data_IF_130574239738
#
_entry.id   IF_130574239738
#
_cell.length_a   1.000
_cell.length_b   1.000
_cell.length_c   1.000
_cell.angle_alpha   90.00
_cell.angle_beta   90.00
_cell.angle_gamma   90.00
#
_symmetry.space_group_name_H-M   'P 1'
#
loop_
_entity.id
_entity.type
_entity.pdbx_description
1 polymer ?
#
# COMPACT_ATOMS: atom_id res chain seq x y z
N UNK A 1 -6.85 47.14 81.88
CA UNK A 1 -7.34 48.00 81.21
C UNK A 1 -7.80 47.36 79.78
N UNK A 2 -8.63 46.65 78.94
CA UNK A 2 -9.28 46.82 78.48
C UNK A 2 -8.91 46.90 76.77
N UNK A 3 -9.31 46.67 75.77
CA UNK A 3 -10.20 45.96 75.52
C UNK A 3 -9.86 45.09 74.08
N UNK A 4 -11.42 44.39 73.82
CA UNK A 4 -11.02 43.49 72.05
C UNK A 4 -10.98 44.47 70.91
N UNK A 5 -10.71 44.24 69.95
CA UNK A 5 -11.29 43.97 68.65
C UNK A 5 -11.16 43.17 67.63
N UNK A 6 -12.46 42.13 67.29
CA UNK A 6 -12.30 41.08 66.81
C UNK A 6 -12.51 41.89 64.80
N UNK A 7 -12.34 41.84 64.15
CA UNK A 7 -12.08 41.82 62.70
C UNK A 7 -12.28 40.33 62.15
N UNK A 8 -13.30 39.95 61.81
CA UNK A 8 -13.62 39.06 60.93
C UNK A 8 -13.64 40.19 59.55
N UNK A 9 -13.12 39.74 58.41
CA UNK A 9 -13.42 40.06 57.17
C UNK A 9 -13.49 38.59 56.13
N UNK A 10 -14.04 37.73 56.17
CA UNK A 10 -14.43 37.09 54.63
C UNK A 10 -13.64 36.46 53.57
N UNK A 11 -13.52 35.09 53.64
CA UNK A 11 -13.10 34.19 52.77
C UNK A 11 -14.28 34.63 51.07
N UNK A 12 -13.89 35.75 50.82
CA UNK A 12 -14.81 36.13 48.96
C UNK A 12 -13.86 35.15 48.38
N UNK A 13 -15.09 34.29 48.26
CA UNK A 13 -15.14 32.94 46.73
C UNK A 13 -14.72 34.21 45.96
N UNK A 14 -13.87 34.29 44.94
CA UNK A 14 -13.43 35.06 43.70
C UNK A 14 -14.29 34.47 42.64
N UNK A 15 -15.60 34.59 42.60
CA UNK A 15 -16.77 34.32 41.40
C UNK A 15 -16.40 35.22 40.41
N UNK A 16 -15.85 35.89 40.29
CA UNK A 16 -16.13 37.34 39.20
C UNK A 16 -14.74 36.98 38.29
N UNK A 17 -13.97 35.95 38.41
CA UNK A 17 -12.98 35.91 37.53
C UNK A 17 -13.61 34.67 36.28
N UNK A 18 -14.46 34.07 36.51
CA UNK A 18 -15.03 33.12 35.60
C UNK A 18 -14.94 32.96 34.15
N UNK A 19 -15.52 34.01 33.85
CA UNK A 19 -15.54 34.43 32.59
C UNK A 19 -13.88 33.90 31.90
N UNK A 20 -13.20 35.30 32.43
CA UNK A 20 -11.78 35.38 31.97
C UNK A 20 -11.06 34.19 32.43
N UNK A 21 -11.44 33.17 32.90
CA UNK A 21 -10.36 31.77 33.20
C UNK A 21 -11.37 31.00 31.86
N UNK A 22 -12.43 30.93 31.66
CA UNK A 22 -13.39 29.97 30.70
C UNK A 22 -12.63 30.56 29.19
N UNK A 23 -12.68 31.96 29.23
CA UNK A 23 -11.92 32.78 27.73
C UNK A 23 -10.74 32.22 27.51
N UNK A 24 -9.47 32.12 28.88
CA UNK A 24 -8.18 31.73 28.89
C UNK A 24 -8.31 29.74 28.41
N UNK A 25 -8.69 29.60 29.27
CA UNK A 25 -9.21 27.70 28.58
C UNK A 25 -9.76 27.36 27.33
N UNK A 26 -10.84 28.44 26.87
CA UNK A 26 -10.94 28.30 25.03
C UNK A 26 -9.61 28.60 24.01
N UNK A 27 -9.20 29.62 24.49
CA UNK A 27 -8.05 30.19 23.99
C UNK A 27 -6.60 28.87 23.81
N UNK A 28 -6.48 28.24 25.04
CA UNK A 28 -5.35 27.46 25.41
C UNK A 28 -5.39 26.30 24.79
N UNK A 29 -6.32 25.13 24.95
CA UNK A 29 -7.26 23.98 25.00
C UNK A 29 -6.90 23.62 23.74
N UNK A 30 -6.87 24.66 22.17
CA UNK A 30 -6.71 23.99 21.08
C UNK A 30 -5.23 23.89 21.03
N UNK A 31 -4.03 24.66 21.58
CA UNK A 31 -3.20 24.41 21.25
C UNK A 31 -2.62 23.39 21.92
N UNK A 32 -2.83 23.25 23.51
CA UNK A 32 -2.19 22.08 24.20
C UNK A 32 -2.75 20.93 23.39
N UNK A 33 -3.62 20.92 22.55
CA UNK A 33 -4.41 19.44 22.05
C UNK A 33 -3.47 19.65 20.56
N UNK A 34 -3.36 20.49 19.85
CA UNK A 34 -2.38 20.78 18.62
C UNK A 34 -0.68 20.23 19.38
N UNK A 35 -0.21 20.55 20.49
CA UNK A 35 0.81 19.91 21.12
C UNK A 35 1.18 18.55 21.52
N UNK A 36 -0.43 18.06 22.32
CA UNK A 36 -0.21 16.15 22.42
C UNK A 36 0.06 15.58 21.01
N UNK A 37 -1.24 16.45 20.13
CA UNK A 37 -1.23 15.51 18.78
C UNK A 37 -0.01 15.53 18.27
N UNK A 38 1.05 16.52 17.96
CA UNK A 38 1.97 16.81 18.31
C UNK A 38 3.21 15.83 18.50
N UNK A 39 3.08 15.89 19.71
CA UNK A 39 3.90 14.77 20.62
C UNK A 39 3.52 13.12 20.19
N UNK A 40 2.31 12.52 20.37
CA UNK A 40 1.86 11.34 19.39
C UNK A 40 2.29 11.27 18.02
N UNK A 41 1.88 12.33 17.13
CA UNK A 41 3.12 12.40 15.56
C UNK A 41 3.90 11.86 16.42
N UNK A 42 4.93 12.42 16.85
CA UNK A 42 6.36 11.82 17.25
C UNK A 42 6.64 10.56 17.77
N UNK A 43 6.03 10.13 18.81
CA UNK A 43 6.25 8.99 19.16
C UNK A 43 5.39 7.92 18.26
N UNK A 44 4.74 8.26 17.64
CA UNK A 44 4.13 6.76 16.53
C UNK A 44 5.08 6.75 15.18
N UNK A 45 5.77 8.10 15.19
CA UNK A 45 7.01 8.09 13.58
C UNK A 45 8.41 7.44 14.38
N UNK A 46 8.69 7.82 15.88
CA UNK A 46 9.43 7.12 16.01
C UNK A 46 9.74 5.59 16.42
N UNK A 47 8.63 5.05 16.97
CA UNK A 47 7.79 3.48 17.27
C UNK A 47 7.74 3.01 15.95
N UNK A 48 7.06 3.72 14.66
CA UNK A 48 6.41 2.97 13.63
C UNK A 48 8.05 3.15 12.94
N UNK A 49 9.15 3.77 12.69
CA UNK A 49 10.36 3.39 12.19
C UNK A 49 11.05 2.29 12.80
N UNK A 50 10.98 2.03 14.01
CA UNK A 50 11.71 0.88 14.98
C UNK A 50 10.52 -0.15 14.06
N UNK A 51 9.64 -0.42 14.74
CA UNK A 51 8.72 -1.64 13.79
C UNK A 51 9.13 -1.70 12.53
N UNK A 52 8.81 -0.91 11.66
CA UNK A 52 9.05 -0.72 10.19
C UNK A 52 10.35 -1.19 9.59
N UNK A 53 11.60 -1.04 10.73
CA UNK A 53 12.87 -1.68 10.38
C UNK A 53 12.55 -2.97 10.89
N UNK A 54 11.95 -3.53 12.15
CA UNK A 54 11.84 -4.30 12.65
C UNK A 54 11.52 -5.32 11.17
N UNK A 55 10.56 -4.92 10.87
CA UNK A 55 9.44 -5.82 9.51
C UNK A 55 10.52 -5.87 8.14
N UNK A 56 10.90 -5.23 7.98
CA UNK A 56 11.80 -4.82 6.89
C UNK A 56 12.92 -6.31 6.77
N UNK A 57 13.72 -6.31 8.18
CA UNK A 57 14.36 -7.14 7.97
C UNK A 57 14.10 -8.93 8.45
N UNK A 58 12.48 -8.92 8.64
CA UNK A 58 11.74 -9.79 9.04
C UNK A 58 11.30 -10.10 7.47
N UNK A 59 11.33 -9.47 6.83
CA UNK A 59 10.56 -9.83 5.39
C UNK A 59 11.95 -10.02 4.62
N UNK A 60 12.72 -9.55 4.96
CA UNK A 60 14.50 -10.12 4.25
C UNK A 60 14.45 -11.44 4.46
N UNK A 61 14.38 -11.52 6.13
CA UNK A 61 14.50 -13.00 6.44
C UNK A 61 13.74 -14.48 5.64
N UNK A 62 12.35 -13.74 5.69
CA UNK A 62 11.39 -14.50 5.07
C UNK A 62 11.10 -14.83 3.35
N UNK A 63 11.93 -13.74 2.32
CA UNK A 63 12.41 -13.77 1.68
C UNK A 63 14.09 -14.83 1.33
N UNK A 64 14.76 -15.25 2.50
CA UNK A 64 15.73 -16.18 2.69
C UNK A 64 15.41 -17.57 2.70
N UNK A 65 14.62 -17.75 3.09
CA UNK A 65 13.71 -18.88 4.13
C UNK A 65 13.29 -19.30 2.85
N UNK A 66 12.30 -18.16 2.11
CA UNK A 66 11.63 -18.69 0.89
C UNK A 66 12.59 -19.40 -0.01
N UNK A 67 13.55 -18.60 -0.21
CA UNK A 67 15.26 -19.62 -1.26
C UNK A 67 15.06 -20.47 -0.65
N UNK A 68 15.81 -20.62 0.85
CA UNK A 68 16.33 -22.29 1.81
C UNK A 68 15.17 -23.21 1.10
N UNK A 69 14.17 -23.19 1.72
CA UNK A 69 12.71 -24.04 0.56
C UNK A 69 13.10 -24.81 -0.19
N UNK A 70 12.44 -23.89 -1.22
CA UNK A 70 13.24 -23.81 -2.61
C UNK A 70 14.77 -24.94 -2.84
N UNK A 71 15.25 -24.49 -2.29
CA UNK A 71 16.74 -25.20 -2.76
C UNK A 71 16.96 -26.56 -1.91
N UNK A 72 15.80 -26.61 -0.75
CA UNK A 72 15.77 -28.09 0.11
C UNK A 72 15.22 -29.12 -1.15
N UNK A 73 13.61 -28.27 -1.50
CA UNK A 73 13.37 -29.28 -2.25
C UNK A 73 13.96 -29.52 -3.70
N UNK A 74 14.53 -28.78 -4.12
CA UNK A 74 15.72 -29.11 -5.01
C UNK A 74 16.35 -30.07 -5.09
N UNK A 75 17.23 -30.12 -3.39
CA UNK A 75 18.05 -31.28 -3.21
C UNK A 75 17.39 -32.20 -2.58
N UNK A 76 16.23 -32.23 -2.07
CA UNK A 76 15.45 -33.62 -1.86
C UNK A 76 14.93 -33.86 -3.22
N UNK A 77 14.40 -33.52 -4.14
CA UNK A 77 14.05 -34.08 -5.79
C UNK A 77 15.93 -34.72 -5.88
N UNK A 78 17.06 -34.14 -6.14
CA UNK A 78 18.12 -34.75 -6.80
C UNK A 78 18.75 -35.80 -5.76
N UNK A 79 18.18 -35.42 -4.83
CA UNK A 79 19.01 -36.72 -4.11
C UNK A 79 17.88 -37.74 -3.96
N UNK A 80 17.04 -37.70 -4.32
CA UNK A 80 15.90 -38.73 -4.64
C UNK A 80 16.10 -39.51 -6.10
N UNK A 81 16.78 -38.76 -7.04
CA UNK A 81 16.64 -38.91 -8.29
C UNK A 81 17.72 -39.44 -8.44
N UNK A 82 18.50 -39.86 -7.51
CA UNK A 82 19.80 -40.81 -7.70
C UNK A 82 19.52 -42.26 -7.76
N UNK A 83 18.50 -42.82 -6.94
CA UNK A 83 18.08 -44.34 -7.46
C UNK A 83 16.86 -44.41 -7.95
N UNK A 84 15.93 -43.73 -8.64
CA UNK A 84 14.70 -43.65 -9.28
C UNK A 84 14.77 -42.14 -10.71
N UNK A 85 13.88 -42.28 -11.64
CA UNK A 85 13.90 -41.54 -12.58
C UNK A 85 13.68 -40.08 -11.94
N UNK A 86 14.18 -39.09 -12.29
CA UNK A 86 13.92 -37.68 -11.62
C UNK A 86 12.61 -36.96 -11.91
N UNK A 87 11.59 -37.33 -12.99
CA UNK A 87 10.26 -36.87 -12.98
C UNK A 87 9.67 -37.97 -11.89
N UNK A 88 9.49 -38.70 -11.56
CA UNK A 88 9.04 -39.70 -10.12
C UNK A 88 9.88 -38.89 -8.98
N UNK A 89 10.61 -38.69 -9.09
CA UNK A 89 11.28 -38.18 -7.55
C UNK A 89 10.56 -36.71 -7.61
N UNK A 90 10.34 -36.17 -8.66
CA UNK A 90 10.06 -34.63 -8.30
C UNK A 90 8.24 -34.63 -7.85
N UNK A 91 7.52 -35.87 -8.55
CA UNK A 91 6.03 -35.95 -7.97
C UNK A 91 5.96 -36.49 -6.77
N UNK A 92 6.97 -37.56 -6.23
CA UNK A 92 6.93 -37.91 -4.75
C UNK A 92 7.27 -36.83 -4.04
N UNK A 93 8.51 -35.93 -4.02
CA UNK A 93 8.26 -34.65 -2.99
C UNK A 93 7.30 -34.06 -3.43
N UNK A 94 6.96 -33.64 -4.56
CA UNK A 94 5.60 -32.57 -4.50
C UNK A 94 3.91 -33.05 -3.59
N UNK A 95 4.40 -34.63 -3.63
CA UNK A 95 3.02 -34.84 -3.25
C UNK A 95 3.00 -35.46 -1.34
N UNK A 96 4.25 -35.30 -0.75
CA UNK A 96 4.81 -35.30 0.37
C UNK A 96 4.37 -33.46 0.71
N UNK A 97 5.20 -32.56 0.31
CA UNK A 97 4.72 -31.08 0.42
C UNK A 97 3.15 -30.91 0.21
N UNK A 98 2.77 -31.41 -0.59
CA UNK A 98 1.21 -31.53 -0.56
C UNK A 98 0.31 -31.78 0.59
N UNK A 99 0.80 -33.12 1.26
CA UNK A 99 0.05 -33.27 2.42
C UNK A 99 0.41 -32.64 3.43
N UNK A 100 1.55 -31.85 3.37
CA UNK A 100 1.91 -31.40 4.73
C UNK A 100 1.68 -29.89 4.33
N UNK A 101 1.09 -29.45 3.43
CA UNK A 101 0.42 -28.36 3.56
C UNK A 101 -1.39 -28.42 3.53
N UNK A 102 -1.57 -29.47 3.29
CA UNK A 102 -2.97 -29.96 3.20
C UNK A 102 -3.52 -29.85 5.07
N UNK A 103 -2.70 -30.82 5.42
CA UNK A 103 -2.54 -30.76 6.53
C UNK A 103 -2.15 -29.62 7.64
N UNK A 104 -1.37 -28.75 7.10
CA UNK A 104 -0.94 -27.48 7.78
C UNK A 104 -2.31 -26.32 7.93
N UNK A 105 -2.51 -26.55 6.42
CA UNK A 105 -3.90 -25.68 6.04
C UNK A 105 -5.36 -26.00 6.62
N UNK A 106 -5.45 -27.66 6.76
CA UNK A 106 -7.02 -27.96 7.79
C UNK A 106 -6.22 -27.49 8.96
N UNK A 107 -5.15 -27.46 9.75
CA UNK A 107 -5.20 -27.29 11.28
C UNK A 107 -5.30 -25.41 11.59
N UNK A 108 -4.64 -24.83 10.24
CA UNK A 108 -4.54 -23.65 10.01
C UNK A 108 -6.14 -22.58 10.46
N UNK A 109 -6.69 -23.51 9.04
CA UNK A 109 -7.86 -22.77 9.17
C UNK A 109 -8.90 -23.04 10.72
N UNK A 110 -8.63 -24.31 11.15
CA UNK A 110 -9.50 -24.61 12.29
C UNK A 110 -8.97 -23.87 13.53
N UNK A 111 -7.36 -23.44 13.30
CA UNK A 111 -7.19 -22.45 14.57
C UNK A 111 -7.86 -21.06 14.04
N UNK A 112 -7.87 -20.49 12.69
CA UNK A 112 -7.69 -19.34 12.53
C UNK A 112 -9.77 -19.30 12.85
N UNK A 113 -10.24 -20.63 12.16
CA UNK A 113 -11.69 -20.30 12.64
C UNK A 113 -12.20 -19.77 14.50
N UNK A 114 -11.57 -20.49 15.21
CA UNK A 114 -11.45 -20.40 16.68
C UNK A 114 -10.66 -19.23 17.24
N UNK A 115 -9.89 -18.19 16.67
CA UNK A 115 -9.29 -17.44 17.11
C UNK A 115 -9.84 -16.10 16.38
N UNK A 116 -11.43 -16.21 15.30
CA UNK A 116 -12.33 -14.99 15.09
C UNK A 116 -13.15 -15.57 16.00
N UNK A 117 -13.47 -14.29 16.47
CA UNK A 117 -13.21 -13.16 15.96
C UNK A 117 -12.02 -12.20 16.82
N UNK A 118 -11.48 -11.90 16.12
CA UNK A 118 -10.18 -10.99 16.45
C UNK A 118 -10.74 -10.26 17.36
N UNK A 119 -11.87 -8.92 16.91
CA UNK A 119 -12.43 -8.16 18.00
C UNK A 119 -13.62 -8.83 18.35
N UNK A 120 -13.89 -8.11 19.95
CA UNK A 120 -14.84 -8.51 20.70
C UNK A 120 -15.78 -7.83 20.21
N UNK A 121 -17.08 -8.94 19.67
CA UNK A 121 -18.39 -8.47 19.38
C UNK A 121 -19.13 -7.11 19.89
N UNK A 122 -18.53 -6.58 21.10
CA UNK A 122 -19.21 -5.35 20.93
C UNK A 122 -18.28 -4.10 20.26
N UNK A 123 -17.05 -4.14 20.15
CA UNK A 123 -16.53 -3.27 18.89
C UNK A 123 -17.37 -3.73 17.63
N UNK A 124 -17.33 -4.65 17.17
CA UNK A 124 -18.53 -4.52 15.95
C UNK A 124 -19.39 -4.31 15.93
N UNK A 125 -20.18 -4.10 17.14
CA UNK A 125 -21.53 -3.77 17.17
C UNK A 125 -21.42 -2.42 17.53
N UNK A 126 -20.38 -1.93 18.33
CA UNK A 126 -20.29 -0.03 18.05
C UNK A 126 -19.66 0.33 15.97
N UNK A 127 -18.63 -0.30 16.04
CA UNK A 127 -18.59 0.59 14.92
C UNK A 127 -19.86 0.30 13.58
N UNK A 128 -20.86 -0.97 13.59
CA UNK A 128 -21.90 -1.01 12.62
C UNK A 128 -22.64 0.12 13.48
N UNK A 129 -23.29 0.57 14.69
CA UNK A 129 -24.03 1.34 15.33
C UNK A 129 -23.10 3.09 14.90
N UNK A 130 -22.23 3.17 14.74
CA UNK A 130 -21.48 4.68 14.21
C UNK A 130 -21.86 4.38 12.87
N UNK A 131 -21.45 3.63 11.89
CA UNK A 131 -22.26 3.83 10.67
C UNK A 131 -23.75 4.05 10.35
N UNK A 132 -24.24 3.01 11.15
CA UNK A 132 -25.81 3.19 10.62
C UNK A 132 -26.28 4.40 10.96
N UNK A 133 -25.71 4.77 12.27
CA UNK A 133 -25.96 6.39 13.04
C UNK A 133 -25.47 7.81 11.65
N UNK A 134 -24.38 7.81 11.06
CA UNK A 134 -23.70 8.08 10.09
C UNK A 134 -24.68 8.34 8.46
N UNK A 135 -25.18 7.23 8.29
CA UNK A 135 -26.04 6.80 7.20
C UNK A 135 -27.19 7.49 7.44
N UNK A 136 -28.34 6.98 8.54
CA UNK A 136 -29.67 6.74 8.52
C UNK A 136 -30.00 8.05 9.54
N UNK A 137 -28.99 8.40 10.11
CA UNK A 137 -29.46 9.65 11.15
C UNK A 137 -29.93 9.34 12.45
N UNK A 138 -31.23 10.40 13.10
CA UNK A 138 -31.76 9.90 13.75
C UNK A 138 -33.40 8.57 13.81
N UNK A 139 -32.87 8.28 12.30
CA UNK A 139 -33.90 7.30 11.35
C UNK A 139 -33.13 5.19 11.68
N UNK A 140 -32.10 5.71 12.28
CA UNK A 140 -31.15 4.43 12.34
C UNK A 140 -32.01 3.72 13.42
N UNK A 141 -31.97 2.28 13.45
CA UNK A 141 -32.65 1.75 15.22
C UNK A 141 -31.47 0.43 15.39
N UNK A 142 -31.06 1.24 16.53
CA UNK A 142 -29.71 0.32 16.88
C UNK A 142 -30.49 -1.45 16.99
N UNK A 143 -31.83 -1.62 17.61
CA UNK A 143 -32.22 -3.19 17.60
C UNK A 143 -32.12 -3.96 16.37
N UNK A 144 -31.80 -3.17 15.48
CA UNK A 144 -32.04 -4.26 14.13
C UNK A 144 -30.41 -4.99 13.79
N UNK A 145 -29.11 -4.81 15.00
CA UNK A 145 -27.96 -4.65 15.18
C UNK A 145 -28.23 -5.96 16.06
N UNK A 146 -28.93 -6.28 17.09
CA UNK A 146 -29.18 -7.26 17.66
C UNK A 146 -30.10 -8.46 17.24
N UNK A 147 -28.97 -9.57 17.12
CA UNK A 147 -29.34 -10.92 16.67
C UNK A 147 -30.92 -11.69 17.00
N UNK A 148 -30.86 -11.53 18.29
CA UNK A 148 -31.89 -11.61 18.82
C UNK A 148 -33.25 -11.01 18.72
N UNK A 149 -33.33 -9.56 18.68
CA UNK A 149 -34.61 -8.87 18.27
C UNK A 149 -35.32 -9.38 17.42
N UNK A 150 -36.53 -9.07 17.53
CA UNK A 150 -37.22 -9.30 16.20
C UNK A 150 -36.91 -8.26 15.19
N UNK A 151 -36.84 -7.14 14.95
CA UNK A 151 -36.03 -6.05 14.43
C UNK A 151 -35.00 -6.96 12.93
N UNK A 152 -34.07 -7.54 13.81
CA UNK A 152 -32.59 -7.68 13.68
C UNK A 152 -33.09 -9.31 12.64
N UNK A 153 -33.87 -10.50 13.50
CA UNK A 153 -34.70 -11.34 12.64
C UNK A 153 -35.51 -10.71 11.81
N UNK A 154 -36.44 -10.17 11.43
CA UNK A 154 -36.89 -9.65 10.53
C UNK A 154 -36.19 -8.87 9.24
N UNK A 155 -35.20 -8.09 9.94
CA UNK A 155 -33.60 -7.63 8.93
C UNK A 155 -33.23 -8.37 7.98
N UNK A 156 -32.73 -9.99 9.00
CA UNK A 156 -32.35 -10.99 8.40
C UNK A 156 -33.49 -11.98 7.28
N UNK A 157 -34.26 -11.62 7.64
CA UNK A 157 -35.28 -12.27 6.93
C UNK A 157 -35.90 -11.97 5.43
N UNK A 158 -36.05 -10.43 5.34
CA UNK A 158 -35.96 -9.44 4.60
C UNK A 158 -34.72 -9.62 3.67
N UNK A 159 -33.21 -9.65 4.03
CA UNK A 159 -32.13 -9.99 3.25
C UNK A 159 -31.79 -11.25 2.85
N UNK A 160 -32.21 -12.29 3.58
CA UNK A 160 -32.41 -13.42 2.71
C UNK A 160 -33.48 -13.21 1.67
N UNK A 161 -34.65 -12.96 2.11
CA UNK A 161 -35.51 -12.67 0.58
C UNK A 161 -35.07 -11.93 -0.18
N UNK A 162 -34.48 -10.86 -0.02
CA UNK A 162 -33.82 -9.68 -1.04
C UNK A 162 -32.95 -10.55 -2.22
N UNK A 163 -32.24 -11.15 -1.22
CA UNK A 163 -31.16 -12.21 -1.69
C UNK A 163 -31.59 -13.21 -2.75
N UNK A 164 -32.96 -13.73 -2.30
CA UNK A 164 -33.67 -14.60 -3.14
C UNK A 164 -34.40 -14.36 -4.01
N UNK A 165 -34.85 -13.09 -4.32
CA UNK A 165 -35.44 -12.05 -5.55
C UNK A 165 -34.27 -11.14 -6.29
N UNK A 166 -33.23 -11.06 -5.43
CA UNK A 166 -32.20 -10.72 -6.50
C UNK A 166 -31.88 -11.46 -7.81
N UNK A 167 -31.46 -13.04 -6.97
CA UNK A 167 -31.34 -14.27 -7.59
C UNK A 167 -31.88 -14.64 -9.04
N UNK A 168 -33.18 -14.73 -8.17
CA UNK A 168 -34.37 -14.78 -8.96
C UNK A 168 -34.65 -14.11 -9.92
N UNK A 169 -34.21 -12.67 -10.25
CA UNK A 169 -34.05 -11.30 -11.12
C UNK A 169 -33.25 -11.71 -12.02
N UNK A 170 -32.05 -11.96 -11.42
CA UNK A 170 -30.93 -12.69 -12.52
C UNK A 170 -30.96 -13.97 -13.17
N UNK A 171 -31.87 -14.65 -12.66
CA UNK A 171 -31.82 -15.58 -13.74
C UNK A 171 -32.86 -15.70 -14.22
N UNK A 172 -34.00 -14.90 -14.18
CA UNK A 172 -34.86 -14.17 -14.93
C UNK A 172 -34.44 -13.65 -16.50
N UNK A 173 -33.52 -13.11 -15.57
CA UNK A 173 -32.80 -11.75 -17.08
C UNK A 173 -32.20 -12.24 -17.66
N UNK A 174 -30.91 -13.78 -17.07
CA UNK A 174 -30.33 -14.35 -18.07
C UNK A 174 -31.32 -15.45 -18.52
N UNK A 175 -32.84 -15.59 -18.50
CA UNK A 175 -33.32 -16.72 -19.03
C UNK A 175 -33.90 -16.13 -20.96
N UNK A 176 -33.96 -14.39 -20.17
CA UNK A 176 -34.98 -13.41 -21.46
C UNK A 176 -33.53 -13.23 -22.33
N UNK A 177 -32.23 -12.91 -21.82
CA UNK A 177 -31.57 -12.57 -22.19
C UNK A 177 -30.81 -14.00 -23.19
N UNK A 178 -31.16 -15.47 -22.90
CA UNK A 178 -31.02 -16.76 -23.84
C UNK A 178 -32.06 -16.89 -24.19
N UNK A 179 -33.26 -15.95 -24.13
CA UNK A 179 -34.71 -15.95 -25.41
C UNK A 179 -34.52 -15.10 -26.17
N UNK A 180 -33.71 -14.19 -26.08
CA UNK A 180 -33.63 -12.73 -26.95
C UNK A 180 -32.66 -12.99 -27.74
N UNK A 181 -31.35 -13.45 -27.30
CA UNK A 181 -30.07 -13.98 -28.16
C UNK A 181 -29.92 -15.36 -28.48
N UNK A 182 -30.64 -16.67 -28.38
CA UNK A 182 -30.43 -17.42 -28.89
C UNK A 182 -28.83 -18.04 -29.11
N UNK A 183 -28.39 -18.66 -28.62
CA UNK A 183 -26.73 -19.20 -28.89
C UNK A 183 -26.45 -19.01 -29.88
N UNK A 184 -25.67 -18.23 -30.35
CA UNK A 184 -25.68 -18.03 -32.20
C UNK A 184 -25.02 -19.38 -32.83
N UNK A 185 -26.04 -19.44 -34.09
CA UNK A 185 -25.55 -20.17 -35.06
C UNK A 185 -24.19 -20.84 -35.07
N UNK A 186 -23.78 -21.65 -35.43
CA UNK A 186 -22.25 -22.08 -36.35
C UNK A 186 -22.09 -21.34 -37.08
N UNK A 187 -23.17 -21.06 -38.61
CA UNK A 187 -22.67 -20.17 -39.46
C UNK A 187 -21.90 -18.83 -38.95
N UNK A 188 -22.92 -17.93 -38.16
CA UNK A 188 -23.06 -16.83 -37.07
C UNK A 188 -21.90 -16.38 -36.37
N UNK A 189 -21.54 -17.61 -35.26
CA UNK A 189 -20.06 -17.84 -34.99
C UNK A 189 -18.94 -17.45 -35.96
N UNK A 190 -19.07 -18.27 -37.12
CA UNK A 190 -18.11 -17.84 -37.83
C UNK A 190 -17.67 -16.86 -38.62
N UNK A 191 -18.85 -16.34 -38.72
CA UNK A 191 -18.74 -14.76 -39.33
C UNK A 191 -18.21 -13.80 -38.39
N UNK A 192 -18.60 -14.07 -37.11
CA UNK A 192 -18.19 -13.10 -35.68
C UNK A 192 -16.52 -13.25 -35.63
N UNK A 193 -16.12 -14.72 -35.63
CA UNK A 193 -14.85 -14.99 -35.67
C UNK A 193 -13.48 -14.54 -36.72
N UNK A 194 -14.54 -14.56 -37.53
CA UNK A 194 -13.65 -13.63 -38.81
C UNK A 194 -13.51 -12.01 -38.74
N UNK A 195 -14.56 -11.87 -38.61
CA UNK A 195 -14.62 -10.29 -38.05
C UNK A 195 -13.81 -9.73 -36.79
N UNK A 196 -13.86 -10.52 -36.13
CA UNK A 196 -12.89 -10.36 -34.94
C UNK A 196 -11.32 -10.49 -35.58
N UNK A 197 -11.07 -11.55 -36.16
CA UNK A 197 -9.56 -11.65 -37.03
C UNK A 197 -9.32 -10.69 -37.79
N UNK A 198 -9.98 -10.20 -38.48
CA UNK A 198 -9.56 -8.86 -38.86
C UNK A 198 -9.71 -7.99 -38.17
N UNK A 199 -10.51 -7.35 -36.93
CA UNK A 199 -10.07 -6.19 -36.70
C UNK A 199 -9.02 -6.36 -35.23
N UNK A 200 -8.74 -7.29 -35.41
CA UNK A 200 -7.45 -7.97 -34.43
C UNK A 200 -6.18 -7.76 -35.41
N UNK A 201 -6.16 -7.40 -36.27
CA UNK A 201 -5.21 -7.38 -37.49
C UNK A 201 -4.73 -6.07 -37.44
N UNK A 202 -6.18 -5.32 -37.87
CA UNK A 202 -5.80 -4.04 -37.85
C UNK A 202 -5.58 -3.07 -36.81
N UNK A 203 -5.82 -4.09 -35.28
CA UNK A 203 -5.73 -3.53 -33.99
C UNK A 203 -3.79 -3.41 -33.88
N UNK A 204 -3.77 -4.57 -34.38
CA UNK A 204 -2.12 -5.43 -34.45
C UNK A 204 -1.03 -4.55 -35.38
N UNK A 205 -1.63 -3.53 -36.75
CA UNK A 205 -1.19 -2.89 -37.19
C UNK A 205 -0.96 -1.35 -36.75
N UNK A 206 -1.91 -0.94 -36.38
CA UNK A 206 -2.06 0.31 -35.33
C UNK A 206 -1.18 0.35 -34.33
N UNK A 207 -1.18 -0.40 -33.25
CA UNK A 207 0.19 -1.03 -32.08
C UNK A 207 1.42 -0.77 -32.62
N UNK A 208 1.59 -1.77 -33.98
CA UNK A 208 3.13 -1.58 -34.59
C UNK A 208 3.56 -0.25 -35.31
N UNK A 209 2.49 0.83 -35.66
CA UNK A 209 2.74 2.13 -35.89
C UNK A 209 3.07 2.95 -35.08
N UNK A 210 2.54 2.72 -33.77
CA UNK A 210 2.38 3.39 -32.89
C UNK A 210 3.08 3.31 -31.68
N UNK A 211 3.44 1.81 -31.43
CA UNK A 211 5.03 1.81 -30.58
C UNK A 211 6.20 1.12 -31.62
N UNK A 212 6.31 2.30 -32.73
CA UNK A 212 7.55 2.77 -33.48
C UNK A 212 9.15 3.05 -31.72
N UNK A 213 8.78 2.54 -31.40
CA UNK A 213 10.01 2.59 -30.20
C UNK A 213 11.28 3.06 -30.64
N UNK A 214 11.55 2.19 -31.49
CA UNK A 214 13.02 2.47 -32.19
C UNK A 214 12.98 4.28 -32.77
N UNK A 215 11.89 4.99 -33.22
CA UNK A 215 12.12 5.87 -33.69
C UNK A 215 11.40 6.88 -32.28
N UNK A 216 10.58 6.83 -31.91
CA UNK A 216 10.36 7.35 -30.68
C UNK A 216 12.06 7.50 -29.67
N UNK A 217 12.75 6.33 -29.67
CA UNK A 217 13.72 6.21 -29.13
C UNK A 217 14.95 7.17 -29.76
N UNK A 218 15.24 7.22 -30.87
CA UNK A 218 16.23 7.97 -31.50
C UNK A 218 15.67 9.28 -31.45
N UNK A 219 14.43 9.76 -30.91
CA UNK A 219 14.24 11.22 -30.95
C UNK A 219 14.38 11.60 -29.50
N UNK A 220 14.07 10.46 -28.48
CA UNK A 220 14.62 10.98 -27.25
C UNK A 220 15.84 10.84 -26.91
N UNK A 221 16.95 9.95 -27.65
CA UNK A 221 18.40 9.48 -27.55
C UNK A 221 19.18 11.09 -27.88
N UNK A 222 18.37 11.50 -29.30
CA UNK A 222 18.91 13.24 -29.35
C UNK A 222 18.54 14.23 -28.87
N UNK A 223 17.55 14.52 -28.33
CA UNK A 223 17.20 15.49 -27.11
C UNK A 223 18.54 15.26 -25.77
N UNK A 224 17.97 13.87 -25.65
CA UNK A 224 19.18 13.53 -24.58
C UNK A 224 20.65 14.22 -24.42
N UNK A 225 21.17 13.80 -25.82
CA UNK A 225 22.01 14.64 -26.18
C UNK A 225 22.61 15.87 -26.38
N UNK A 226 21.42 16.40 -26.97
CA UNK A 226 21.49 18.15 -26.98
C UNK A 226 21.35 18.15 -25.43
N UNK A 227 20.63 17.96 -24.58
CA UNK A 227 20.05 18.42 -23.22
C UNK A 227 21.98 18.26 -22.19
N UNK A 228 22.90 17.09 -22.92
CA UNK A 228 23.57 16.43 -22.68
C UNK A 228 25.01 18.18 -23.16
N UNK A 229 25.25 18.32 -23.62
CA UNK A 229 25.83 18.91 -24.64
C UNK A 229 25.73 20.74 -24.32
N UNK A 230 24.30 20.92 -23.90
CA UNK A 230 24.08 22.45 -23.22
C UNK A 230 24.06 22.21 -21.85
N UNK A 231 24.14 21.30 -20.98
CA UNK A 231 24.49 20.87 -19.63
C UNK A 231 26.61 21.11 -19.49
N UNK A 232 27.02 20.58 -20.22
CA UNK A 232 28.71 20.43 -21.03
C UNK A 232 28.99 21.79 -20.77
N UNK A 233 28.40 23.00 -21.95
CA UNK A 233 28.77 24.31 -21.86
C UNK A 233 28.45 24.97 -20.74
N UNK A 234 27.16 24.53 -20.03
CA UNK A 234 26.61 25.16 -19.04
C UNK A 234 27.85 25.03 -17.49
N UNK A 235 28.40 23.67 -17.36
CA UNK A 235 29.42 23.50 -16.81
C UNK A 235 30.75 24.22 -17.04
N UNK A 236 30.96 23.93 -18.22
CA UNK A 236 31.82 24.75 -18.13
C UNK A 236 32.53 26.48 -18.16
N UNK A 237 31.50 27.46 -18.39
CA UNK A 237 30.71 28.42 -18.33
C UNK A 237 31.25 28.56 -16.68
N UNK A 238 30.17 27.76 -16.05
CA UNK A 238 30.27 27.53 -14.08
C UNK A 238 31.61 27.04 -14.02
N UNK A 239 32.51 26.37 -14.56
CA UNK A 239 34.48 26.24 -13.99
C UNK A 239 34.94 27.28 -14.46
N UNK A 240 34.62 28.13 -15.75
CA UNK A 240 35.42 29.33 -15.66
C UNK A 240 35.08 30.72 -14.66
N UNK A 241 33.52 30.59 -14.07
CA UNK A 241 33.25 31.65 -13.28
C UNK A 241 33.79 31.04 -12.14
N UNK A 242 33.90 29.72 -11.79
CA UNK A 242 34.21 29.15 -10.10
C UNK A 242 35.52 29.32 -10.04
N UNK A 243 36.36 28.94 -11.42
CA UNK A 243 38.15 29.22 -11.82
C UNK A 243 38.19 30.64 -11.15
N UNK A 244 37.19 32.08 -12.11
CA UNK A 244 37.62 33.37 -11.56
C UNK A 244 37.39 33.95 -10.29
N UNK A 245 36.17 32.96 -9.71
CA UNK A 245 36.03 33.27 -8.10
C UNK A 245 36.76 32.53 -6.79
N UNK A 246 37.26 31.16 -7.39
CA UNK A 246 38.62 30.77 -6.78
C UNK A 246 39.58 31.07 -6.61
N UNK A 247 40.13 31.94 -7.86
CA UNK A 247 41.37 32.19 -8.34
C UNK A 247 41.28 33.74 -7.09
N UNK A 248 40.51 34.46 -6.54
CA UNK A 248 40.64 35.25 -5.48
C UNK A 248 40.02 35.08 -4.14
N UNK A 249 39.96 33.50 -3.79
CA UNK A 249 39.80 32.70 -2.91
C UNK A 249 41.20 32.18 -2.53
N UNK A 250 42.48 32.47 -3.05
CA UNK A 250 43.51 31.31 -2.55
C UNK A 250 44.02 30.96 -1.54
N UNK A 251 43.33 32.09 -0.49
CA UNK A 251 43.97 31.97 0.49
C UNK A 251 43.50 31.08 1.89
N UNK A 252 42.73 30.18 1.69
CA UNK A 252 41.98 28.93 2.87
C UNK A 252 42.53 27.17 2.52
N UNK A 253 43.76 27.19 2.74
CA UNK A 253 43.67 25.65 3.10
C UNK A 253 42.55 24.47 2.92
N UNK A 254 41.76 24.75 3.76
CA UNK A 254 40.91 23.98 4.41
C UNK A 254 39.81 23.05 3.30
N UNK A 255 39.99 23.91 2.02
CA UNK A 255 38.47 23.32 1.01
C UNK A 255 39.08 22.05 0.62
N UNK A 256 39.99 21.75 0.63
CA UNK A 256 40.27 20.61 -0.39
C UNK A 256 39.73 19.11 0.58
N UNK A 257 39.83 18.98 1.60
CA UNK A 257 39.56 18.05 2.11
C UNK A 257 38.12 17.58 1.90
N UNK A 258 36.99 18.54 2.11
CA UNK A 258 35.53 18.68 2.22
C UNK A 258 35.08 18.04 0.65
N UNK A 259 35.62 18.77 -0.14
CA UNK A 259 34.94 17.77 -1.51
C UNK A 259 35.61 15.84 -2.35
N UNK A 260 36.87 15.57 -1.58
CA UNK A 260 36.97 14.40 -1.60
C UNK A 260 36.14 12.82 -1.73
N UNK A 261 34.91 13.46 -0.56
CA UNK A 261 33.57 12.17 -0.27
C UNK A 261 32.84 12.44 -1.52
N UNK A 262 32.48 13.91 -2.22
CA UNK A 262 31.60 14.30 -3.52
C UNK A 262 32.38 13.66 -4.49
N UNK A 263 33.79 13.76 -5.17
CA UNK A 263 34.37 13.05 -5.75
C UNK A 263 34.16 11.74 -6.16
N UNK A 264 34.16 11.03 -5.00
CA UNK A 264 33.64 9.72 -4.52
C UNK A 264 32.66 9.40 -5.49
N UNK A 265 31.29 10.06 -4.89
CA UNK A 265 29.71 9.93 -5.01
C UNK A 265 29.75 10.36 -6.96
N UNK A 266 30.38 11.12 -7.43
CA UNK A 266 30.57 11.66 -8.50
C UNK A 266 31.06 10.56 -9.41
N UNK A 267 31.86 10.22 -9.15
CA UNK A 267 32.65 8.34 -9.61
C UNK A 267 32.08 7.05 -9.72
N UNK A 268 31.05 7.07 -8.58
CA UNK A 268 30.10 6.38 -8.59
C UNK A 268 28.88 5.86 -9.02
N UNK A 269 28.58 6.98 -9.55
CA UNK A 269 27.51 7.55 -10.42
C UNK A 269 27.41 7.53 -11.97
N UNK A 270 28.92 7.67 -12.58
CA UNK A 270 29.03 7.45 -13.41
C UNK A 270 29.11 5.85 -14.07
N UNK A 271 29.29 5.09 -13.48
CA UNK A 271 29.71 3.62 -13.41
C UNK A 271 28.31 3.10 -13.05
N UNK A 272 27.49 3.87 -12.30
CA UNK A 272 26.23 3.01 -12.50
C UNK A 272 25.62 3.02 -13.94
N UNK A 273 25.76 4.72 -14.42
CA UNK A 273 25.45 5.05 -15.77
C UNK A 273 25.64 3.99 -16.66
N UNK A 274 27.01 3.54 -16.52
CA UNK A 274 27.46 2.60 -17.67
C UNK A 274 27.37 1.30 -17.65
N UNK A 275 27.24 1.04 -16.54
CA UNK A 275 26.49 -0.55 -16.05
C UNK A 275 25.04 -0.44 -16.59
N UNK A 276 24.19 0.78 -16.19
CA UNK A 276 22.79 0.73 -17.25
C UNK A 276 22.76 0.77 -18.25
N UNK A 277 23.66 1.25 -19.04
CA UNK A 277 23.94 1.41 -20.46
C UNK A 277 23.81 0.23 -21.11
N UNK A 278 24.70 -0.97 -20.60
CA UNK A 278 25.44 -2.46 -20.87
C UNK A 278 24.37 -3.13 -20.69
N UNK A 279 23.38 -2.98 -19.29
CA UNK A 279 22.14 -3.70 -19.27
C UNK A 279 21.31 -3.90 -20.65
N UNK A 280 20.90 -2.22 -21.06
CA UNK A 280 19.81 -2.06 -21.70
C UNK A 280 20.36 -2.26 -23.45
N UNK A 281 21.26 -3.12 -23.43
CA UNK A 281 22.23 -3.45 -25.23
C UNK A 281 21.67 -4.91 -24.85
N UNK A 282 21.78 -5.43 -23.80
CA UNK A 282 21.51 -6.72 -24.05
C UNK A 282 20.13 -7.46 -24.03
N UNK A 283 18.98 -7.10 -24.04
CA UNK A 283 17.83 -7.50 -24.45
C UNK A 283 16.97 -6.23 -25.10
#
# INVERSE_FOLDING_TARGET
>A
MSGRHSGRTSPGLRFTALPGTLKLLFRLAPRQLNDEIAFAKFELKRKGVQVGVAAAFLAVALIFLLFLVVGLIVAAIMGLATIMPAWLAALLVSAAFLLIALIGGLVGVGRFKKAMPLLPEETIRGIRHDIGVAKEGSAFNPAVLDPESPEGKAAKAAKVEAAAKAKAEKEAKAARHDQEYPQASEPELARRLNQRRHHLTEVRDELGTELDLKTQGRYLLAVAQQKAREGQVLAARGKDMAAQRLGGLSGSAGLRERWKPLAALAAAGTLLVVLLRRLLRTY
#
